data_IF_565648892685
#
_entry.id   IF_565648892685
#
_cell.length_a   1.000
_cell.length_b   1.000
_cell.length_c   1.000
_cell.angle_alpha   90.00
_cell.angle_beta   90.00
_cell.angle_gamma   90.00
#
_symmetry.space_group_name_H-M   'P 1'
#
loop_
_entity.id
_entity.type
_entity.pdbx_description
1 polymer ?
#
# COMPACT_ATOMS: atom_id res chain seq x y z
N UNK A 1 20.47 7.14 -8.91
CA UNK A 1 19.38 6.59 -9.40
C UNK A 1 18.22 5.73 -8.71
N UNK A 2 17.45 5.92 -8.33
CA UNK A 2 16.19 5.34 -7.21
C UNK A 2 16.18 4.34 -8.40
N UNK A 3 15.74 2.60 -8.01
CA UNK A 3 15.02 1.92 -8.50
C UNK A 3 14.12 1.80 -7.51
N UNK A 4 13.16 1.83 -7.80
CA UNK A 4 11.98 1.43 -6.92
C UNK A 4 11.86 0.13 -7.08
N UNK A 5 12.34 -0.85 -5.90
CA UNK A 5 11.91 -1.91 -5.36
C UNK A 5 10.77 -2.35 -5.16
N UNK A 6 9.73 -2.58 -6.46
CA UNK A 6 8.55 -3.07 -5.93
C UNK A 6 8.30 -4.40 -6.28
N UNK A 7 7.90 -5.19 -5.24
CA UNK A 7 7.40 -6.69 -5.48
C UNK A 7 6.40 -6.60 -6.74
N UNK A 8 6.20 -6.77 -7.42
CA UNK A 8 5.55 -6.86 -8.40
C UNK A 8 5.08 -8.56 -8.60
N UNK A 9 3.53 -8.49 -7.52
CA UNK A 9 3.35 -10.26 -8.43
C UNK A 9 2.79 -9.99 -9.59
N UNK A 10 3.36 -9.61 -11.11
CA UNK A 10 3.08 -9.77 -12.37
C UNK A 10 1.87 -10.83 -12.30
N UNK A 11 0.67 -10.80 -12.51
CA UNK A 11 0.06 -11.56 -13.12
C UNK A 11 -0.02 -11.18 -14.96
N UNK A 12 0.74 -11.37 -15.83
CA UNK A 12 1.34 -11.41 -16.61
C UNK A 12 -0.03 -11.44 -17.71
N UNK A 13 -1.02 -10.63 -17.62
CA UNK A 13 -2.24 -10.16 -19.18
C UNK A 13 -2.00 -9.16 -19.49
N UNK A 14 -1.95 -8.32 -20.22
CA UNK A 14 -2.76 -7.16 -20.91
C UNK A 14 -4.05 -7.29 -20.50
N UNK A 15 -4.75 -6.60 -19.59
CA UNK A 15 -6.29 -6.62 -19.01
C UNK A 15 -7.06 -5.52 -20.55
N UNK A 16 -7.09 -7.13 -21.48
CA UNK A 16 -8.79 -6.43 -21.98
C UNK A 16 -9.76 -6.25 -20.90
N UNK A 17 -9.84 -4.81 -20.82
CA UNK A 17 -10.53 -4.38 -20.30
C UNK A 17 -12.48 -4.62 -20.64
N UNK A 18 -12.38 -5.04 -21.24
CA UNK A 18 -13.61 -5.34 -21.65
C UNK A 18 -14.18 -6.91 -21.16
N UNK A 19 -12.89 -7.84 -21.31
CA UNK A 19 -13.34 -8.79 -20.56
C UNK A 19 -13.47 -9.11 -18.88
N UNK A 20 -12.80 -8.11 -18.30
CA UNK A 20 -12.79 -7.81 -16.92
C UNK A 20 -14.48 -7.07 -16.71
N UNK A 21 -15.01 -6.43 -17.42
CA UNK A 21 -16.34 -5.83 -17.09
C UNK A 21 -17.40 -7.25 -17.43
N UNK A 22 -17.01 -8.09 -18.52
CA UNK A 22 -18.05 -8.90 -18.05
C UNK A 22 -18.04 -10.50 -17.12
N UNK A 23 -16.54 -10.23 -16.63
CA UNK A 23 -16.42 -11.36 -15.71
C UNK A 23 -17.46 -10.51 -14.11
N UNK A 24 -17.10 -9.49 -13.96
CA UNK A 24 -17.44 -8.61 -12.60
C UNK A 24 -19.04 -8.73 -12.43
N UNK A 25 -19.89 -9.46 -13.79
CA UNK A 25 -21.49 -8.67 -13.68
C UNK A 25 -21.82 -10.54 -12.90
N UNK A 26 -21.22 -11.60 -13.08
CA UNK A 26 -21.12 -12.75 -12.70
C UNK A 26 -20.67 -13.54 -11.39
N UNK A 27 -19.47 -12.72 -10.83
CA UNK A 27 -18.84 -13.44 -9.95
C UNK A 27 -18.76 -12.83 -8.32
N UNK A 28 -19.40 -11.77 -8.39
CA UNK A 28 -19.40 -11.02 -7.25
C UNK A 28 -21.26 -10.27 -6.88
N UNK A 29 -21.38 -10.80 -5.62
CA UNK A 29 -22.94 -11.19 -5.47
C UNK A 29 -23.43 -9.26 -5.01
N UNK A 30 -24.52 -9.04 -5.18
CA UNK A 30 -25.48 -8.24 -5.85
C UNK A 30 -25.69 -7.53 -3.86
N UNK A 31 -25.30 -8.04 -3.26
CA UNK A 31 -24.95 -7.53 -1.87
C UNK A 31 -23.97 -6.65 -1.35
N UNK A 32 -22.81 -6.77 -1.91
CA UNK A 32 -21.55 -6.61 -2.05
C UNK A 32 -21.81 -4.76 -2.55
N UNK A 33 -22.24 -4.77 -3.81
CA UNK A 33 -23.01 -3.24 -4.43
C UNK A 33 -23.96 -2.76 -3.43
N UNK A 34 -24.47 -3.37 -2.63
CA UNK A 34 -25.81 -3.01 -2.13
C UNK A 34 -25.21 -2.45 -0.83
N UNK A 35 -24.57 -2.50 -0.11
CA UNK A 35 -23.64 -2.31 1.01
C UNK A 35 -22.27 -0.95 1.10
N UNK A 36 -22.02 -1.13 0.00
CA UNK A 36 -21.27 0.66 -0.44
C UNK A 36 -22.11 1.30 -0.90
N UNK A 37 -23.70 1.09 -0.87
CA UNK A 37 -24.88 1.65 -1.36
C UNK A 37 -24.76 3.29 -0.77
N UNK A 38 -24.54 2.93 1.09
CA UNK A 38 -24.55 3.80 1.47
C UNK A 38 -24.01 5.16 1.57
N UNK A 39 -22.89 5.59 1.29
CA UNK A 39 -21.95 6.64 1.59
C UNK A 39 -21.52 6.54 -0.18
N UNK A 40 -20.50 5.85 -0.91
CA UNK A 40 -19.72 5.34 -2.14
C UNK A 40 -20.37 5.70 -3.31
N UNK A 41 -21.48 4.65 -3.44
CA UNK A 41 -22.02 4.53 -4.87
C UNK A 41 -23.57 5.42 -4.92
N UNK A 42 -23.28 6.19 -6.19
CA UNK A 42 -24.58 7.02 -6.66
C UNK A 42 -24.56 6.08 -8.01
N UNK A 43 -25.33 5.21 -8.51
CA UNK A 43 -25.94 4.83 -9.36
C UNK A 43 -25.88 5.95 -10.57
N UNK A 44 -25.35 5.98 -11.65
CA UNK A 44 -25.28 7.10 -12.81
C UNK A 44 -23.89 7.77 -12.55
N UNK A 45 -23.23 7.40 -11.63
CA UNK A 45 -21.95 8.31 -11.86
C UNK A 45 -20.91 7.92 -13.12
N UNK A 46 -20.75 9.13 -13.49
CA UNK A 46 -19.98 8.95 -14.87
C UNK A 46 -18.84 8.42 -14.51
N UNK A 47 -17.98 7.40 -15.46
CA UNK A 47 -16.43 6.72 -15.24
C UNK A 47 -15.35 7.65 -14.81
N UNK A 48 -15.71 8.73 -15.54
CA UNK A 48 -14.74 9.62 -15.30
C UNK A 48 -14.29 10.27 -13.46
N UNK A 49 -15.27 10.14 -12.91
CA UNK A 49 -16.01 10.38 -11.72
C UNK A 49 -15.82 9.63 -10.87
N UNK A 50 -15.61 8.18 -11.05
CA UNK A 50 -15.53 6.93 -10.46
C UNK A 50 -13.97 6.88 -9.60
N UNK A 51 -12.94 7.45 -11.25
CA UNK A 51 -11.79 7.82 -10.74
C UNK A 51 -11.66 8.39 -10.50
N UNK A 52 -11.99 9.60 -9.37
CA UNK A 52 -11.79 10.49 -8.88
C UNK A 52 -10.77 10.13 -7.50
N UNK A 53 -9.58 10.71 -7.41
CA UNK A 53 -8.95 10.63 -6.87
C UNK A 53 -9.34 10.87 -4.85
N UNK A 54 -9.86 11.59 -4.82
CA UNK A 54 -10.95 11.72 -3.53
C UNK A 54 -12.14 10.18 -3.03
N UNK A 55 -12.59 9.90 -3.99
CA UNK A 55 -13.62 8.67 -4.64
C UNK A 55 -13.00 7.65 -3.61
N UNK A 56 -11.76 7.53 -4.67
CA UNK A 56 -10.93 6.04 -3.97
C UNK A 56 -10.04 6.34 -2.87
N UNK A 57 -9.90 7.52 -2.06
CA UNK A 57 -9.25 7.48 -1.09
C UNK A 57 -10.69 7.29 -0.01
N UNK A 58 -11.81 7.71 -0.23
CA UNK A 58 -13.32 7.46 0.46
C UNK A 58 -13.63 6.04 0.68
N UNK A 59 -13.30 5.72 -0.71
CA UNK A 59 -13.29 3.91 -0.35
C UNK A 59 -12.68 3.11 0.59
N UNK A 60 -11.31 3.25 0.13
CA UNK A 60 -10.22 2.80 0.78
C UNK A 60 -10.66 2.89 2.55
N UNK A 61 -10.97 4.29 2.25
CA UNK A 61 -11.11 4.14 4.01
C UNK A 61 -12.56 3.99 4.71
N UNK A 62 -13.23 3.86 3.57
CA UNK A 62 -14.34 2.83 4.37
C UNK A 62 -14.58 1.41 4.37
N UNK A 63 -13.24 0.92 4.06
CA UNK A 63 -12.52 -0.48 4.46
C UNK A 63 -12.52 -0.24 5.92
N UNK A 64 -11.79 0.47 6.47
CA UNK A 64 -11.61 0.58 7.98
C UNK A 64 -12.88 0.97 8.60
N UNK A 65 -14.18 0.82 8.26
CA UNK A 65 -15.41 0.93 9.05
C UNK A 65 -15.86 -0.19 8.98
N UNK A 66 -15.49 -0.91 7.88
CA UNK A 66 -16.18 -2.61 7.49
C UNK A 66 -14.93 -3.83 8.53
N UNK A 67 -13.84 -3.41 8.95
CA UNK A 67 -13.24 -4.31 9.01
C UNK A 67 -11.88 -3.53 10.86
N UNK A 68 -12.02 -4.45 11.85
CA UNK A 68 -11.16 -3.89 12.67
C UNK A 68 -9.99 -4.62 12.47
N UNK A 69 -8.53 -4.03 12.49
CA UNK A 69 -7.35 -4.12 12.77
C UNK A 69 -6.98 -4.66 14.22
N UNK A 70 -6.52 -6.02 14.46
CA UNK A 70 -5.53 -6.48 15.61
C UNK A 70 -4.06 -7.18 15.28
N UNK A 71 -3.07 -6.72 15.61
CA UNK A 71 -1.52 -7.40 15.35
C UNK A 71 -1.68 -8.18 17.29
N UNK A 72 -2.11 -7.83 17.96
CA UNK A 72 -1.79 -8.69 19.37
C UNK A 72 -1.38 -10.09 19.19
N UNK A 73 -1.73 -10.54 18.31
CA UNK A 73 -1.45 -12.31 18.41
C UNK A 73 -2.77 -13.08 19.07
N UNK A 74 -3.46 -12.41 19.83
CA UNK A 74 -4.92 -12.72 20.47
C UNK A 74 -5.74 -12.29 19.46
N UNK A 75 -6.74 -13.21 19.14
CA UNK A 75 -7.88 -12.95 18.46
C UNK A 75 -9.04 -13.58 18.88
N UNK A 76 -9.49 -13.63 20.19
CA UNK A 76 -10.37 -14.00 21.20
C UNK A 76 -11.76 -12.93 20.50
N UNK A 77 -12.74 -13.79 20.26
CA UNK A 77 -14.08 -12.59 20.03
C UNK A 77 -14.10 -12.33 18.56
N UNK A 78 -13.10 -13.01 17.25
CA UNK A 78 -13.05 -12.56 16.20
C UNK A 78 -12.38 -13.38 15.28
N UNK A 79 -11.99 -13.79 14.30
CA UNK A 79 -11.56 -14.51 13.72
C UNK A 79 -10.13 -14.61 13.08
N UNK A 80 -9.15 -14.91 13.66
CA UNK A 80 -7.60 -14.61 13.43
C UNK A 80 -7.66 -14.28 12.15
N UNK A 81 -7.03 -13.48 11.53
CA UNK A 81 -6.27 -12.85 10.21
C UNK A 81 -6.52 -13.80 8.93
N UNK A 82 -5.55 -15.20 9.11
CA UNK A 82 -4.92 -15.74 8.49
C UNK A 82 -5.84 -16.89 7.90
N UNK A 83 -7.14 -16.66 8.52
CA UNK A 83 -8.45 -17.61 8.67
C UNK A 83 -9.26 -17.38 7.31
N UNK A 84 -9.09 -16.21 6.76
CA UNK A 84 -10.58 -15.79 6.35
C UNK A 84 -9.61 -16.02 4.17
N UNK A 85 -10.76 -16.44 3.85
CA UNK A 85 -10.27 -16.69 2.71
C UNK A 85 -10.55 -16.29 1.36
N UNK A 86 -10.99 -14.75 1.72
CA UNK A 86 -11.12 -13.72 0.52
C UNK A 86 -12.14 -12.66 1.46
N UNK A 87 -12.52 -11.81 0.56
CA UNK A 87 -13.78 -10.60 1.08
C UNK A 87 -15.01 -10.84 1.53
N UNK A 88 -15.41 -12.03 0.19
CA UNK A 88 -17.18 -12.38 0.47
C UNK A 88 -17.19 -12.47 1.96
N UNK A 89 -16.72 -13.68 2.93
CA UNK A 89 -17.35 -13.75 4.27
C UNK A 89 -17.35 -12.33 4.86
N UNK A 90 -16.16 -11.35 5.01
CA UNK A 90 -16.12 -10.42 5.31
C UNK A 90 -17.04 -9.54 5.52
N UNK A 91 -17.75 -9.27 4.09
CA UNK A 91 -18.46 -8.39 3.49
C UNK A 91 -19.68 -8.85 3.81
N UNK A 92 -20.41 -10.35 4.06
CA UNK A 92 -21.23 -10.89 4.16
C UNK A 92 -21.38 -10.70 5.83
N UNK A 93 -20.62 -10.99 6.71
CA UNK A 93 -20.74 -10.61 8.33
C UNK A 93 -21.03 -9.41 8.26
N UNK A 94 -20.20 -8.54 7.81
CA UNK A 94 -20.75 -6.68 7.92
C UNK A 94 -22.23 -6.59 7.52
N UNK A 95 -22.03 -6.88 6.47
CA UNK A 95 -23.79 -6.99 5.54
C UNK A 95 -24.62 -7.37 6.27
N UNK A 96 -24.63 -8.25 7.65
CA UNK A 96 -26.19 -8.83 8.02
C UNK A 96 -25.70 -8.49 9.77
N UNK A 97 -24.92 -7.80 9.66
CA UNK A 97 -24.83 -6.68 11.35
C UNK A 97 -24.51 -5.73 11.31
N UNK A 98 -23.97 -5.24 10.63
CA UNK A 98 -23.61 -3.86 10.51
C UNK A 98 -22.78 -3.13 11.73
N UNK A 99 -21.85 -4.75 11.88
CA UNK A 99 -21.00 -4.35 12.49
C UNK A 99 -19.24 -4.63 12.34
N UNK A 100 -18.49 -4.05 13.14
CA UNK A 100 -17.19 -4.17 12.43
C UNK A 100 -16.98 -5.58 12.45
N UNK A 101 -16.38 -6.09 11.55
CA UNK A 101 -15.81 -7.54 11.60
C UNK A 101 -14.74 -7.91 11.93
N UNK A 102 -14.64 -8.71 12.94
CA UNK A 102 -13.03 -9.11 13.96
C UNK A 102 -12.21 -10.45 13.42
N UNK A 103 -11.11 -10.28 12.58
CA UNK A 103 -9.95 -9.26 12.81
C UNK A 103 -9.51 -9.03 11.22
N UNK A 104 -9.04 -8.23 10.91
CA UNK A 104 -7.77 -8.09 10.15
C UNK A 104 -6.29 -7.58 10.20
N UNK A 105 -5.36 -7.41 9.56
CA UNK A 105 -3.95 -7.92 9.06
C UNK A 105 -3.88 -6.67 7.78
N UNK A 106 -2.63 -6.16 7.40
CA UNK A 106 -3.00 -5.75 6.21
C UNK A 106 -3.06 -5.75 4.84
N UNK A 107 -2.79 -7.82 5.16
CA UNK A 107 -3.30 -8.22 3.39
C UNK A 107 -4.58 -8.75 3.65
N UNK A 108 -5.42 -8.78 4.76
CA UNK A 108 -6.86 -8.35 4.84
C UNK A 108 -7.04 -7.08 4.57
N UNK A 109 -7.13 -6.69 4.87
CA UNK A 109 -7.29 -4.93 4.17
C UNK A 109 -7.22 -4.72 2.93
N UNK A 110 -5.80 -4.87 2.55
CA UNK A 110 -5.66 -4.97 1.07
C UNK A 110 -6.56 -5.58 0.15
N UNK A 111 -6.94 -6.72 0.36
CA UNK A 111 -7.91 -7.47 -0.10
C UNK A 111 -8.96 -6.92 -0.01
N UNK A 112 -9.42 -6.84 0.27
CA UNK A 112 -10.86 -6.07 0.86
C UNK A 112 -11.04 -4.81 0.22
N UNK A 113 -9.99 -3.98 0.32
CA UNK A 113 -9.91 -2.97 -0.54
C UNK A 113 -9.90 -3.30 -2.25
N UNK A 114 -8.83 -3.88 -2.47
CA UNK A 114 -8.88 -4.65 -3.87
C UNK A 114 -10.86 -5.04 -4.20
N UNK A 115 -11.22 -5.88 -3.38
CA UNK A 115 -12.30 -6.07 -4.17
C UNK A 115 -13.01 -5.21 -4.20
N UNK A 116 -13.05 -3.90 -3.16
CA UNK A 116 -14.21 -3.05 -3.12
C UNK A 116 -14.13 -2.40 -4.44
N UNK A 117 -12.30 -1.59 -4.72
CA UNK A 117 -12.01 -0.89 -6.04
C UNK A 117 -12.73 -1.51 -6.94
N UNK A 118 -12.40 -2.80 -7.45
CA UNK A 118 -12.45 -3.45 -8.59
C UNK A 118 -14.27 -3.80 -8.49
N UNK A 119 -15.19 -4.19 -7.39
CA UNK A 119 -16.41 -4.05 -7.32
C UNK A 119 -17.06 -2.82 -8.05
N UNK A 120 -16.35 -1.48 -7.72
CA UNK A 120 -16.41 0.03 -8.43
C UNK A 120 -16.16 0.06 -9.57
N UNK A 121 -15.58 -0.81 -10.22
CA UNK A 121 -15.16 -0.97 -11.58
C UNK A 121 -13.39 -0.08 -11.92
N UNK A 122 -13.04 0.22 -10.82
CA UNK A 122 -11.88 0.54 -10.88
C UNK A 122 -10.58 -0.74 -11.15
N UNK A 123 -10.31 -0.60 -12.00
CA UNK A 123 -8.36 -1.64 -11.47
C UNK A 123 -8.14 -1.72 -10.30
N UNK A 124 -7.52 -2.63 -9.85
CA UNK A 124 -6.85 -2.39 -8.40
C UNK A 124 -6.17 -4.15 -8.25
N UNK A 125 -5.10 -3.68 -7.79
CA UNK A 125 -3.84 -5.05 -7.49
C UNK A 125 -3.68 -4.93 -5.88
N UNK A 126 -3.27 -5.58 -5.65
CA UNK A 126 -2.67 -6.38 -3.79
C UNK A 126 -1.29 -5.93 -4.50
N UNK A 127 -0.34 -5.11 -3.56
CA UNK A 127 0.90 -5.30 -3.38
C UNK A 127 1.30 -5.45 -2.13
N UNK A 128 2.67 -5.89 -2.22
CA UNK A 128 3.22 -6.83 -0.80
C UNK A 128 4.36 -5.80 -0.85
N UNK A 129 5.06 -5.62 0.17
CA UNK A 129 6.59 -4.78 0.52
C UNK A 129 7.11 -5.81 1.43
N UNK A 130 8.06 -6.55 0.89
CA UNK A 130 8.91 -7.02 2.40
C UNK A 130 10.17 -6.02 2.82
N UNK A 131 10.24 -6.40 4.42
CA UNK A 131 10.91 -5.14 5.33
C UNK A 131 10.31 -3.89 4.66
N UNK A 132 9.06 -3.95 4.83
CA UNK A 132 8.68 -2.24 5.06
C UNK A 132 9.09 -1.68 5.71
N UNK A 133 9.44 -0.13 5.58
CA UNK A 133 9.88 0.78 6.63
C UNK A 133 8.88 1.04 7.70
N UNK A 134 8.72 1.38 8.37
CA UNK A 134 7.74 2.38 9.76
C UNK A 134 8.55 4.00 9.57
N UNK A 135 8.35 4.98 8.60
CA UNK A 135 9.45 5.99 9.06
C UNK A 135 8.25 6.96 10.27
N UNK A 136 8.44 7.41 11.51
CA UNK A 136 7.88 8.30 12.32
C UNK A 136 8.03 9.63 12.11
N UNK A 137 9.20 9.81 11.51
CA UNK A 137 9.53 11.09 11.71
C UNK A 137 9.69 11.96 10.10
N UNK A 138 9.44 11.24 8.90
CA UNK A 138 9.56 11.78 7.36
C UNK A 138 10.58 11.87 7.11
N UNK A 139 12.11 11.22 7.91
CA UNK A 139 13.25 11.09 7.53
C UNK A 139 13.96 10.56 6.17
N UNK A 140 12.76 9.46 6.03
CA UNK A 140 13.26 8.32 4.91
C UNK A 140 14.53 7.76 5.06
N UNK A 141 14.73 7.79 6.62
CA UNK A 141 15.54 6.48 6.84
C UNK A 141 14.94 5.68 7.75
N UNK A 142 15.25 4.60 8.30
CA UNK A 142 14.94 3.71 9.29
C UNK A 142 16.20 3.92 9.95
N UNK A 143 15.94 4.45 11.48
CA UNK A 143 16.65 5.11 12.53
C UNK A 143 16.99 4.28 13.53
N UNK A 144 18.32 3.23 14.15
CA UNK A 144 18.76 2.86 15.39
C UNK A 144 20.32 3.26 15.97
N UNK A 145 19.54 3.84 17.05
CA UNK A 145 20.49 4.52 17.91
C UNK A 145 21.17 3.69 18.96
N UNK A 146 22.37 4.30 19.43
CA UNK A 146 23.15 3.20 20.13
C UNK A 146 24.06 3.78 21.24
N UNK A 147 23.75 3.53 22.18
CA UNK A 147 24.65 4.82 23.71
C UNK A 147 25.83 4.28 23.35
N UNK A 148 27.06 5.21 24.14
CA UNK A 148 28.27 5.09 23.84
C UNK A 148 29.22 4.31 24.41
N UNK A 149 28.58 3.25 24.63
CA UNK A 149 29.01 1.88 25.28
C UNK A 149 28.84 0.54 23.69
N UNK A 150 28.32 0.93 22.88
CA UNK A 150 27.44 0.90 21.72
C UNK A 150 26.31 -0.38 21.50
N UNK A 151 25.61 -0.22 22.57
CA UNK A 151 24.12 -0.99 23.29
C UNK A 151 23.02 -0.33 22.59
N UNK A 152 21.84 -0.74 21.64
CA UNK A 152 21.07 -0.55 21.11
C UNK A 152 20.00 -0.01 21.87
N UNK A 153 19.43 1.56 22.01
CA UNK A 153 18.91 2.54 22.82
C UNK A 153 17.13 2.40 22.47
N UNK A 154 17.66 2.79 21.07
CA UNK A 154 15.99 2.89 20.37
C UNK A 154 16.57 2.23 18.67
N UNK A 155 15.33 1.70 18.21
CA UNK A 155 15.20 1.25 16.82
C UNK A 155 13.65 1.51 16.51
N UNK A 156 13.88 2.57 15.15
CA UNK A 156 12.50 2.49 14.42
C UNK A 156 11.96 1.27 14.05
N UNK A 157 11.27 0.90 14.15
CA UNK A 157 10.58 -0.50 13.48
C UNK A 157 10.46 -0.62 11.92
N UNK A 158 10.73 -2.23 11.43
CA UNK A 158 10.50 -2.57 9.91
C UNK A 158 9.02 -3.21 10.20
N UNK A 159 8.17 -2.97 9.09
CA UNK A 159 7.30 -4.63 9.15
C UNK A 159 8.18 -5.68 8.31
N UNK A 160 8.18 -7.20 8.90
CA UNK A 160 8.40 -7.82 8.02
C UNK A 160 7.61 -8.05 6.68
N UNK A 161 6.45 -7.58 6.29
CA UNK A 161 6.18 -7.50 5.21
C UNK A 161 4.63 -6.46 5.43
N UNK A 162 4.35 -6.00 4.23
CA UNK A 162 3.50 -4.95 4.49
C UNK A 162 2.92 -5.23 3.21
N UNK A 163 1.34 -4.80 2.95
CA UNK A 163 0.35 -4.76 1.54
C UNK A 163 -0.58 -3.93 1.98
N UNK A 164 -0.52 -3.22 0.56
CA UNK A 164 -1.26 -2.13 0.52
C UNK A 164 -2.24 -2.48 -0.84
N UNK A 165 -2.82 -2.10 -1.87
CA UNK A 165 -3.28 -2.02 -3.30
C UNK A 165 -2.74 -0.88 -4.13
N UNK A 166 -2.69 -0.96 -5.50
CA UNK A 166 -2.11 0.06 -6.43
C UNK A 166 -3.96 0.30 -7.01
N UNK A 167 -3.97 0.89 -7.30
CA UNK A 167 -5.73 1.41 -8.38
C UNK A 167 -4.70 2.24 -9.46
N UNK A 168 -5.60 1.95 -10.79
CA UNK A 168 -5.10 3.04 -12.03
C UNK A 168 -5.79 3.97 -12.16
N UNK A 169 -5.35 5.28 -12.03
CA UNK A 169 -6.34 6.57 -11.80
C UNK A 169 -6.10 7.25 -13.12
N UNK A 170 -6.81 8.17 -13.22
CA UNK A 170 -5.90 9.38 -13.93
C UNK A 170 -6.25 10.78 -12.60
N UNK A 171 -5.12 11.23 -12.72
CA UNK A 171 -4.81 12.59 -11.75
C UNK A 171 -4.75 13.91 -12.28
N UNK A 172 -5.84 14.37 -12.70
CA UNK A 172 -6.30 15.53 -13.33
C UNK A 172 -5.92 16.68 -11.60
N UNK A 173 -5.45 16.38 -11.07
CA UNK A 173 -4.97 17.23 -9.61
C UNK A 173 -3.72 17.40 -9.97
N UNK A 174 -2.65 16.47 -10.65
CA UNK A 174 -1.66 16.36 -10.88
C UNK A 174 -1.17 17.25 -12.38
N UNK A 175 0.30 17.48 -12.17
CA UNK A 175 0.97 17.93 -13.78
C UNK A 175 0.75 16.10 -14.66
N UNK A 176 0.82 16.26 -16.27
CA UNK A 176 0.81 15.06 -16.80
C UNK A 176 1.71 14.63 -16.30
N UNK A 177 1.70 13.30 -16.92
CA UNK A 177 2.37 11.62 -16.26
C UNK A 177 2.52 11.43 -14.58
N UNK A 178 1.76 11.82 -14.35
CA UNK A 178 1.42 11.12 -12.70
C UNK A 178 0.41 10.24 -12.35
N UNK A 179 -0.48 10.54 -13.76
CA UNK A 179 -1.60 9.48 -14.02
C UNK A 179 -1.18 7.96 -14.07
N UNK A 180 -1.97 6.80 -14.07
CA UNK A 180 -1.73 5.56 -13.77
C UNK A 180 -1.76 4.88 -12.74
N UNK A 181 -0.80 3.89 -12.65
CA UNK A 181 -0.93 2.89 -11.44
C UNK A 181 -0.98 4.27 -9.78
N UNK A 182 -1.32 4.11 -8.86
CA UNK A 182 -1.40 4.95 -7.63
C UNK A 182 -1.34 4.02 -6.60
N UNK A 183 -0.28 4.09 -5.82
CA UNK A 183 -0.67 3.30 -4.09
C UNK A 183 -1.73 3.97 -3.23
N UNK A 184 -2.67 3.17 -2.62
CA UNK A 184 -3.90 3.64 -1.99
C UNK A 184 -3.49 2.17 -0.97
N UNK A 185 -3.11 2.87 1.00
CA UNK A 185 -3.00 1.83 1.67
C UNK A 185 -4.59 2.04 2.95
N UNK A 186 -5.36 0.98 2.41
CA UNK A 186 -6.47 0.52 3.41
C UNK A 186 -6.30 0.55 4.80
N UNK A 187 -4.92 -0.06 5.41
CA UNK A 187 -4.62 0.03 6.11
C UNK A 187 -4.50 1.34 7.26
N UNK A 188 -4.02 1.86 6.64
CA UNK A 188 -3.34 3.25 7.00
C UNK A 188 -4.44 4.12 6.99
N UNK A 189 -4.93 4.15 6.03
CA UNK A 189 -6.01 5.08 5.56
C UNK A 189 -5.20 6.33 4.43
N UNK A 190 -3.95 6.31 4.15
CA UNK A 190 -3.38 6.95 2.98
C UNK A 190 -3.55 6.68 1.57
N UNK A 191 -3.03 7.43 0.69
CA UNK A 191 -3.36 7.64 -0.60
C UNK A 191 -4.36 8.24 -1.13
N UNK A 192 -4.89 8.21 -2.98
CA UNK A 192 -3.65 7.51 -3.51
C UNK A 192 -2.31 8.49 -3.54
N UNK A 193 -1.56 7.65 -3.99
CA UNK A 193 0.14 8.44 -4.11
C UNK A 193 0.61 7.74 -5.25
N UNK A 194 1.23 8.73 -6.56
CA UNK A 194 1.82 8.21 -7.56
C UNK A 194 2.79 8.00 -7.63
N UNK A 195 2.58 6.22 -8.63
CA UNK A 195 4.18 5.58 -8.40
C UNK A 195 4.78 6.05 -9.07
N UNK A 196 4.96 7.21 -10.49
CA UNK A 196 5.42 7.94 -10.73
C UNK A 196 6.58 8.94 -9.75
N UNK A 197 5.97 9.63 -8.71
CA UNK A 197 5.94 10.57 -7.72
C UNK A 197 6.99 9.48 -6.74
N UNK A 198 6.51 8.53 -6.42
CA UNK A 198 7.31 7.51 -5.76
C UNK A 198 8.52 7.29 -6.62
N UNK A 199 8.56 6.60 -7.71
CA UNK A 199 9.60 6.21 -8.07
C UNK A 199 10.95 7.07 -8.74
N UNK A 200 10.15 8.41 -8.68
CA UNK A 200 11.13 9.97 -8.50
C UNK A 200 11.70 10.54 -7.19
N UNK A 201 11.42 10.02 -6.14
CA UNK A 201 11.48 10.50 -5.15
C UNK A 201 10.71 11.68 -4.66
N UNK A 202 9.45 12.27 -5.59
CA UNK A 202 9.40 13.64 -5.36
C UNK A 202 8.01 13.53 -3.83
N UNK A 203 8.69 14.47 -3.55
CA UNK A 203 7.45 15.23 -2.10
C UNK A 203 6.64 15.80 -1.93
N UNK A 204 6.65 16.50 -3.32
CA UNK A 204 6.20 18.08 -3.24
C UNK A 204 4.76 18.59 -3.61
N UNK A 205 3.89 17.30 -3.67
CA UNK A 205 2.38 17.36 -4.23
C UNK A 205 1.79 17.20 -2.95
N UNK A 206 0.25 18.04 -3.61
CA UNK A 206 -0.67 17.47 -2.00
C UNK A 206 -1.08 15.99 -1.61
N UNK A 207 -1.11 15.22 -2.27
CA UNK A 207 -1.16 14.18 -1.61
C UNK A 207 0.41 13.45 -1.38
N UNK A 208 0.55 13.42 -0.40
CA UNK A 208 2.26 13.16 0.09
C UNK A 208 2.21 11.47 -0.11
N UNK A 209 3.36 11.16 -0.83
CA UNK A 209 4.19 10.22 -0.88
C UNK A 209 5.25 9.77 -0.46
N UNK A 210 5.75 10.47 0.91
CA UNK A 210 6.30 10.05 1.72
C UNK A 210 7.07 9.10 2.46
N UNK A 211 5.56 8.64 2.91
CA UNK A 211 5.74 7.19 3.92
C UNK A 211 5.64 6.43 2.60
N UNK A 212 5.59 6.26 2.10
CA UNK A 212 5.45 4.79 0.77
C UNK A 212 6.70 5.03 0.15
N UNK A 213 7.21 5.71 0.04
CA UNK A 213 8.87 5.72 -0.65
C UNK A 213 9.72 5.51 0.78
N UNK A 214 9.41 5.75 2.06
CA UNK A 214 10.28 5.43 2.87
C UNK A 214 9.98 3.50 3.70
N UNK A 215 8.93 3.38 2.76
CA UNK A 215 8.03 1.87 3.05
C UNK A 215 8.96 1.08 2.26
N UNK A 216 9.38 1.47 0.66
CA UNK A 216 10.14 0.71 -0.57
C UNK A 216 11.56 1.36 -0.42
N UNK A 217 12.43 2.26 -0.03
CA UNK A 217 13.18 2.50 -0.33
C UNK A 217 14.08 3.40 0.88
N UNK A 218 13.76 3.44 1.93
CA UNK A 218 14.45 4.05 3.04
C UNK A 218 16.11 3.39 3.55
N UNK A 219 17.20 3.84 3.39
CA UNK A 219 18.36 3.70 3.93
C UNK A 219 17.89 3.14 5.39
N UNK A 220 18.55 2.50 6.09
CA UNK A 220 19.05 2.14 7.63
C UNK A 220 20.25 2.76 7.93
N UNK A 221 19.91 3.54 9.18
CA UNK A 221 21.16 4.44 9.05
C UNK A 221 21.29 4.32 11.02
N UNK A 222 22.61 3.89 11.06
CA UNK A 222 23.14 3.17 12.76
C UNK A 222 23.43 4.91 13.18
N UNK A 223 23.05 5.20 14.40
CA UNK A 223 23.70 6.08 15.17
C UNK A 223 24.15 5.97 16.39
N UNK A 224 25.79 6.23 16.59
CA UNK A 224 26.39 6.42 18.10
C UNK A 224 26.27 7.66 18.87
N UNK A 225 25.92 7.02 19.95
CA UNK A 225 26.06 8.48 21.42
C UNK A 225 27.33 9.12 20.95
N UNK A 226 27.54 10.44 20.52
CA UNK A 226 28.67 11.14 20.43
C UNK A 226 28.41 12.39 21.12
N UNK A 227 29.29 12.85 22.56
CA UNK A 227 29.35 14.66 22.94
C UNK A 227 30.03 15.30 22.60
N UNK A 228 30.51 15.30 21.52
CA UNK A 228 31.12 15.98 20.60
C UNK A 228 30.28 16.59 19.64
N UNK A 229 28.98 15.30 19.07
CA UNK A 229 28.13 15.93 18.05
C UNK A 229 27.29 16.38 17.97
N UNK A 230 27.01 17.81 17.18
CA UNK A 230 25.98 18.90 17.23
C UNK A 230 24.71 18.31 18.07
N UNK A 231 24.01 17.09 17.82
CA UNK A 231 22.53 16.33 18.05
C UNK A 231 22.94 15.37 19.21
N UNK A 232 24.05 15.13 19.56
CA UNK A 232 24.57 14.11 20.69
C UNK A 232 24.97 12.75 20.05
N UNK A 233 24.55 12.45 18.61
CA UNK A 233 24.66 11.29 17.89
C UNK A 233 25.38 11.48 16.75
N UNK A 234 26.49 10.64 16.38
CA UNK A 234 27.25 10.66 15.28
C UNK A 234 27.18 9.28 14.03
N UNK A 235 26.72 9.81 12.83
CA UNK A 235 26.20 8.91 12.01
C UNK A 235 27.79 7.43 11.90
N UNK A 236 27.17 6.13 12.31
CA UNK A 236 28.49 5.46 12.22
C UNK A 236 28.38 4.43 11.12
N UNK A 237 27.09 4.35 10.75
CA UNK A 237 26.83 3.40 9.51
C UNK A 237 25.46 3.77 8.83
N UNK A 238 25.27 3.11 7.79
CA UNK A 238 24.26 3.38 6.39
C UNK A 238 24.47 2.11 5.33
N UNK A 239 23.06 1.47 5.44
CA UNK A 239 22.59 0.63 4.67
C UNK A 239 21.51 0.73 3.53
N UNK A 240 21.99 0.98 2.58
CA UNK A 240 20.89 1.38 1.26
C UNK A 240 20.14 0.01 0.73
N UNK A 241 19.73 -0.82 0.79
CA UNK A 241 19.40 -2.25 0.32
C UNK A 241 18.93 -3.03 1.55
N UNK A 242 18.49 -2.87 2.86
CA UNK A 242 17.68 -3.29 3.69
C UNK A 242 16.74 -3.65 3.37
N UNK A 243 15.73 -1.85 3.29
CA UNK A 243 14.51 -1.94 2.96
C UNK A 243 13.99 -2.44 1.68
N UNK A 244 12.55 -2.95 1.75
CA UNK A 244 12.12 -2.92 0.18
C UNK A 244 12.22 -4.25 -0.31
N UNK A 245 12.93 -5.10 0.31
CA UNK A 245 14.03 -6.50 -0.08
C UNK A 245 12.77 -7.14 -1.85
N UNK A 246 13.17 -7.42 -2.71
CA UNK A 246 12.27 -7.78 -3.67
C UNK A 246 12.89 -9.39 -3.95
N UNK A 247 12.03 -10.34 -3.31
CA UNK A 247 11.76 -11.84 -4.16
C UNK A 247 10.98 -11.77 -5.36
N UNK A 248 11.78 -12.22 -6.34
CA UNK A 248 11.57 -12.70 -7.47
C UNK A 248 11.54 -14.08 -8.22
N UNK A 249 10.49 -14.56 -8.45
CA UNK A 249 10.65 -15.65 -9.39
C UNK A 249 11.05 -15.43 -10.49
N UNK A 250 11.47 -15.04 -10.86
CA UNK A 250 11.70 -14.63 -12.55
C UNK A 250 12.87 -13.40 -12.37
N UNK A 251 14.00 -13.57 -13.30
CA UNK A 251 14.59 -11.73 -13.67
C UNK A 251 14.19 -11.10 -13.87
N UNK A 252 13.97 -10.04 -13.10
CA UNK A 252 13.40 -8.14 -13.52
C UNK A 252 13.42 -8.46 -15.41
N UNK A 253 12.62 -7.78 -15.73
CA UNK A 253 12.79 -7.56 -17.55
C UNK A 253 13.06 -6.01 -16.52
N UNK A 254 14.03 -5.37 -17.40
CA UNK A 254 14.48 -3.76 -17.37
C UNK A 254 14.24 -3.12 -18.45
N UNK A 255 13.08 -2.97 -18.65
CA UNK A 255 13.16 -1.80 -20.06
C UNK A 255 14.28 -1.19 -19.88
N UNK A 256 15.03 -1.29 -20.95
CA UNK A 256 15.61 0.17 -21.17
C UNK A 256 15.35 0.64 -22.91
N UNK A 257 15.09 1.62 -23.15
CA UNK A 257 14.71 1.94 -24.23
C UNK A 257 15.88 2.23 -25.58
N UNK A 258 16.84 1.75 -24.97
CA UNK A 258 18.04 2.12 -26.31
C UNK A 258 18.64 0.35 -25.86
N UNK A 259 18.47 0.05 -25.86
CA UNK A 259 18.19 -1.49 -25.70
C UNK A 259 19.93 -2.10 -25.09
N UNK A 260 20.30 -1.18 -24.31
CA UNK A 260 21.96 -1.21 -24.20
C UNK A 260 22.15 -2.26 -22.83
N UNK A 261 21.04 -2.65 -22.21
CA UNK A 261 20.76 -3.69 -20.89
C UNK A 261 20.66 -5.28 -21.01
N UNK A 262 20.22 -5.23 -22.21
CA UNK A 262 20.13 -6.89 -22.31
C UNK A 262 20.98 -7.74 -22.95
N UNK A 263 22.37 -7.27 -22.77
CA UNK A 263 23.29 -7.68 -23.25
C UNK A 263 24.10 -8.31 -22.10
#
# INVERSE_FOLDING_TARGET
MMLARYMLVLWNSPLDVSGCLASLKHTYCPSVVQYLKVDLWRPGLPYNKRCDPVYVSRACSGVRKILQGNWSGNYEGGTNPSLWTGSAPILKEYSETGIKVKYGQCWVYASLGCSVCRALGIPARVVTNVISATDYDESLTVDKYFNADGELEFNESTWNFHAWIDVWLARPDLPPGYGGWQAVDPTMGTGPSSLEAIKRGEVAYEFDVTEKISEVNADLVDWKADEEALLGFRKIKTITDYVGYQMLTKKPHIFDPNGERDR
#
